data_IF_916371861176
#
_entry.id   IF_916371861176
#
_cell.length_a   1.000
_cell.length_b   1.000
_cell.length_c   1.000
_cell.angle_alpha   90.00
_cell.angle_beta   90.00
_cell.angle_gamma   90.00
#
_symmetry.space_group_name_H-M   'P 1'
#
loop_
_entity.id
_entity.type
_entity.pdbx_description
1 polymer ?
#
# COMPACT_ATOMS: atom_id res chain seq x y z
N UNK A 1 -3.89 7.92 13.58
CA UNK A 1 -3.18 9.58 14.48
C UNK A 1 -3.46 10.27 13.51
N UNK A 2 -4.35 11.27 13.09
CA UNK A 2 -3.89 12.09 12.23
C UNK A 2 -2.87 13.48 12.82
N UNK A 3 -1.94 13.94 12.13
CA UNK A 3 -0.82 15.01 12.27
C UNK A 3 -1.33 16.46 13.24
N UNK A 4 -3.14 16.65 13.02
CA UNK A 4 -3.74 17.56 13.49
C UNK A 4 -3.96 17.36 15.32
N UNK A 5 -3.76 16.36 15.92
CA UNK A 5 -4.05 16.11 16.91
C UNK A 5 -2.58 16.69 17.59
N UNK A 6 -1.50 16.75 17.07
CA UNK A 6 -0.24 17.42 17.97
C UNK A 6 0.03 18.75 18.23
N UNK A 7 -0.82 19.27 18.50
CA UNK A 7 -0.75 21.06 19.58
C UNK A 7 -0.11 20.83 20.44
N UNK A 8 1.26 21.84 20.53
CA UNK A 8 1.81 22.11 21.22
C UNK A 8 3.11 21.18 22.01
N UNK A 9 3.43 20.49 20.79
CA UNK A 9 5.31 19.76 20.84
C UNK A 9 6.48 20.81 21.08
N UNK A 10 6.90 20.89 21.84
CA UNK A 10 8.08 21.90 21.96
C UNK A 10 9.17 22.01 20.65
N UNK A 11 9.79 23.01 20.60
CA UNK A 11 11.02 22.87 19.72
C UNK A 11 11.82 21.83 19.72
N UNK A 12 12.46 21.52 21.05
CA UNK A 12 13.35 20.68 21.70
C UNK A 12 12.90 19.19 21.11
N UNK A 13 11.52 18.90 21.56
CA UNK A 13 11.13 17.61 21.53
C UNK A 13 10.57 17.41 20.24
N UNK A 14 10.06 18.36 19.09
CA UNK A 14 9.90 18.20 17.21
C UNK A 14 11.50 17.69 16.99
N UNK A 15 12.36 18.71 17.42
CA UNK A 15 14.13 18.08 17.32
C UNK A 15 14.32 16.35 17.50
N UNK A 16 14.14 16.61 18.23
CA UNK A 16 14.57 14.78 18.92
C UNK A 16 13.70 14.29 18.05
N UNK A 17 12.09 14.09 17.49
CA UNK A 17 11.21 13.33 16.95
C UNK A 17 11.51 13.07 15.71
N UNK A 18 11.79 13.88 14.85
CA UNK A 18 12.41 14.46 13.66
C UNK A 18 13.93 13.13 13.72
N UNK A 19 14.84 13.32 14.38
CA UNK A 19 16.27 13.12 14.58
C UNK A 19 16.59 11.05 15.11
N UNK A 20 14.60 11.32 15.99
CA UNK A 20 15.12 9.62 16.51
C UNK A 20 15.18 8.76 15.68
N UNK A 21 15.78 7.58 15.74
CA UNK A 21 16.02 6.35 14.83
C UNK A 21 14.91 5.57 15.05
N UNK A 22 13.84 5.61 14.32
CA UNK A 22 12.70 4.59 14.53
C UNK A 22 12.76 3.87 13.33
N UNK A 23 12.23 2.62 13.87
CA UNK A 23 11.82 1.72 11.76
C UNK A 23 10.60 2.04 11.72
N UNK A 24 9.87 2.09 10.85
CA UNK A 24 8.54 2.02 10.01
C UNK A 24 8.18 1.34 8.74
N UNK A 25 7.18 1.10 8.72
CA UNK A 25 7.39 0.15 7.62
C UNK A 25 6.91 0.96 6.28
N UNK A 26 6.08 1.85 6.49
CA UNK A 26 6.26 3.35 5.49
C UNK A 26 6.32 4.19 5.79
N UNK A 27 6.75 5.22 4.95
CA UNK A 27 7.36 6.54 5.37
C UNK A 27 6.38 7.50 4.50
N UNK A 28 5.87 8.61 4.58
CA UNK A 28 5.70 9.64 3.75
C UNK A 28 7.28 10.93 3.46
N UNK A 29 7.99 10.75 2.25
CA UNK A 29 9.20 10.97 1.92
C UNK A 29 8.81 13.10 2.25
N UNK A 30 7.70 12.93 2.22
CA UNK A 30 7.42 14.74 2.37
C UNK A 30 6.83 15.35 3.91
N UNK A 31 6.87 14.24 4.99
CA UNK A 31 6.95 15.09 6.25
C UNK A 31 8.49 14.56 7.16
N UNK A 32 8.66 15.82 7.20
CA UNK A 32 9.78 16.36 8.18
C UNK A 32 10.06 15.41 9.42
N UNK A 33 8.97 14.49 10.12
CA UNK A 33 8.73 13.57 11.23
C UNK A 33 9.14 12.12 10.60
N UNK A 34 9.03 11.85 9.15
CA UNK A 34 8.94 10.58 8.90
C UNK A 34 10.39 10.59 7.92
N UNK A 35 10.52 11.11 6.74
CA UNK A 35 11.40 11.44 5.76
C UNK A 35 13.04 10.50 6.50
N UNK A 36 13.44 11.04 7.40
CA UNK A 36 14.55 10.03 8.02
C UNK A 36 14.57 9.12 8.93
N UNK A 37 13.07 8.47 9.11
CA UNK A 37 13.09 7.63 9.50
C UNK A 37 13.52 6.36 8.74
N UNK A 38 13.90 4.68 9.45
CA UNK A 38 14.38 3.90 8.43
C UNK A 38 13.37 3.45 8.46
N UNK A 39 13.30 2.68 7.22
CA UNK A 39 12.13 1.35 6.74
C UNK A 39 12.51 0.33 7.07
N UNK A 40 11.91 -0.14 7.76
CA UNK A 40 11.14 -1.85 8.03
C UNK A 40 10.44 -2.33 6.75
N UNK A 41 10.58 -3.52 6.83
CA UNK A 41 8.97 -4.38 6.49
C UNK A 41 7.67 -4.25 7.13
N UNK A 42 7.04 -4.77 6.58
CA UNK A 42 5.27 -4.15 7.22
C UNK A 42 5.17 -5.38 7.92
N UNK A 43 4.52 -5.82 9.13
CA UNK A 43 4.27 -6.80 10.05
C UNK A 43 3.25 -7.91 9.12
N UNK A 44 2.50 -7.43 8.01
CA UNK A 44 2.02 -8.28 7.56
C UNK A 44 2.60 -9.22 6.44
N UNK A 45 3.53 -8.85 5.93
CA UNK A 45 4.80 -9.02 4.64
C UNK A 45 5.48 -10.24 5.98
N UNK A 46 6.23 -9.92 7.00
CA UNK A 46 7.09 -10.84 7.97
C UNK A 46 5.95 -11.85 8.17
N UNK A 47 4.90 -12.03 8.53
CA UNK A 47 4.06 -12.56 9.05
C UNK A 47 4.07 -13.84 7.77
N UNK A 48 4.92 -15.09 8.06
CA UNK A 48 5.68 -15.45 6.64
C UNK A 48 4.10 -16.99 6.50
N UNK A 49 3.34 -16.89 7.43
CA UNK A 49 2.07 -17.81 7.69
C UNK A 49 1.26 -16.92 6.21
N UNK A 50 1.08 -15.36 6.84
CA UNK A 50 0.31 -15.07 5.29
C UNK A 50 1.34 -14.74 4.19
N UNK A 51 2.17 -13.83 4.24
CA UNK A 51 2.45 -14.30 2.93
C UNK A 51 2.60 -15.09 1.80
N UNK A 52 3.21 -16.10 3.03
CA UNK A 52 3.71 -17.85 2.08
C UNK A 52 2.26 -18.17 1.23
N UNK A 53 1.33 -18.36 2.48
CA UNK A 53 0.04 -18.93 1.72
C UNK A 53 -0.28 -17.87 0.30
N UNK A 54 -0.39 -16.61 0.79
CA UNK A 54 -0.54 -15.19 -0.50
C UNK A 54 -0.04 -16.25 -1.55
N UNK A 55 1.01 -16.20 -1.12
CA UNK A 55 2.50 -16.25 -3.06
C UNK A 55 1.93 -17.80 -3.51
N UNK A 56 1.32 -19.13 -2.31
CA UNK A 56 0.89 -20.12 -3.04
C UNK A 56 -0.19 -20.25 -3.56
N UNK A 57 -1.18 -18.93 -3.25
CA UNK A 57 -2.70 -19.27 -3.98
C UNK A 57 -2.34 -18.14 -5.03
N UNK A 58 -1.47 -16.98 -5.01
CA UNK A 58 -1.20 -16.43 -6.49
C UNK A 58 -0.95 -17.52 -7.45
N UNK A 59 0.58 -17.98 -7.20
CA UNK A 59 1.09 -18.77 -7.93
C UNK A 59 0.31 -19.86 -8.51
N UNK A 60 -0.88 -20.63 -8.44
CA UNK A 60 -1.64 -21.51 -8.62
C UNK A 60 -2.51 -20.73 -10.20
N UNK A 61 -3.21 -19.79 -9.04
CA UNK A 61 -4.20 -18.94 -9.69
C UNK A 61 -3.34 -18.27 -11.26
N UNK A 62 -2.42 -17.81 -10.80
CA UNK A 62 -1.27 -17.61 -11.96
C UNK A 62 -1.26 -18.57 -13.59
N UNK A 63 -0.75 -19.54 -13.01
CA UNK A 63 -1.11 -20.75 -13.85
C UNK A 63 -2.58 -21.11 -14.53
N UNK A 64 -3.41 -20.99 -13.68
CA UNK A 64 -4.75 -21.04 -14.17
C UNK A 64 -4.93 -20.35 -15.12
N UNK A 65 -5.23 -18.96 -14.99
CA UNK A 65 -5.27 -17.47 -15.56
C UNK A 65 -4.30 -17.36 -16.56
N UNK A 66 -3.83 -17.56 -17.89
CA UNK A 66 -3.16 -16.94 -18.70
C UNK A 66 -3.08 -15.46 -19.29
N UNK A 67 -2.39 -14.74 -19.63
CA UNK A 67 -2.15 -13.44 -20.31
C UNK A 67 -3.78 -13.39 -20.89
N UNK A 68 -3.57 -13.81 -21.76
CA UNK A 68 -5.10 -13.81 -22.87
C UNK A 68 -6.05 -14.20 -22.16
N UNK A 69 -6.50 -14.74 -21.68
CA UNK A 69 -7.62 -14.75 -20.67
C UNK A 69 -8.16 -13.91 -19.61
N UNK A 70 -7.21 -12.58 -19.45
CA UNK A 70 -7.59 -11.88 -18.49
C UNK A 70 -8.01 -10.56 -18.92
N UNK A 71 -9.04 -10.07 -18.40
CA UNK A 71 -10.12 -8.92 -18.92
C UNK A 71 -9.43 -7.55 -19.19
N UNK A 72 -9.09 -6.38 -20.48
CA UNK A 72 -8.76 -5.73 -19.96
C UNK A 72 -9.24 -4.01 -19.84
N UNK A 73 -9.31 -4.66 -18.68
CA UNK A 73 -10.11 -2.97 -17.71
C UNK A 73 -9.38 -3.05 -16.44
N UNK A 74 -9.56 -2.33 -15.67
CA UNK A 74 -8.74 -1.89 -14.75
C UNK A 74 -9.40 -2.29 -13.73
N UNK A 75 -9.07 -3.05 -12.60
CA UNK A 75 -9.40 -3.59 -11.01
C UNK A 75 -9.02 -3.24 -9.81
N UNK A 76 -10.21 -2.90 -9.20
CA UNK A 76 -9.71 -2.40 -7.93
C UNK A 76 -10.66 -2.77 -6.95
N UNK A 77 -10.05 -3.49 -5.52
CA UNK A 77 -11.22 -3.00 -4.33
C UNK A 77 -10.66 -3.20 -2.95
N UNK A 78 -10.89 -1.78 -2.24
CA UNK A 78 -10.81 -1.29 -1.14
C UNK A 78 -11.42 -0.65 -0.55
N UNK A 79 -10.64 -0.29 0.83
CA UNK A 79 -11.86 0.83 1.82
C UNK A 79 -11.70 2.11 1.48
N UNK A 80 -12.65 2.96 2.12
CA UNK A 80 -12.39 4.40 2.17
C UNK A 80 -11.12 4.79 2.73
N UNK A 81 -9.83 4.21 2.88
CA UNK A 81 -8.95 5.20 3.05
C UNK A 81 -7.99 6.08 2.47
N UNK A 82 -7.27 6.43 2.47
CA UNK A 82 -6.03 7.50 2.04
C UNK A 82 -6.45 9.10 1.65
N UNK A 83 -7.29 9.59 3.61
CA UNK A 83 -8.11 10.57 3.57
C UNK A 83 -9.34 10.59 4.85
N UNK A 84 -9.58 11.23 5.32
CA UNK A 84 -10.67 11.82 6.43
C UNK A 84 -11.92 11.83 5.13
N UNK A 85 -12.46 11.38 4.73
CA UNK A 85 -14.07 11.40 4.05
C UNK A 85 -15.06 12.67 4.78
N UNK A 86 -14.92 13.85 4.14
CA UNK A 86 -16.11 14.67 4.37
C UNK A 86 -16.35 15.48 3.34
N UNK A 87 -17.37 16.39 3.03
CA UNK A 87 -17.67 17.08 2.07
C UNK A 87 -17.11 18.27 1.43
N UNK A 88 -16.11 18.76 2.16
CA UNK A 88 -14.99 20.02 2.16
C UNK A 88 -13.91 19.59 1.39
N UNK A 89 -13.45 18.00 1.42
CA UNK A 89 -12.18 17.64 0.94
C UNK A 89 -12.08 16.39 0.29
N UNK A 90 -13.40 16.18 -0.25
CA UNK A 90 -13.75 14.94 -0.97
C UNK A 90 -13.40 14.80 -2.83
N UNK A 91 -12.69 16.15 -3.24
CA UNK A 91 -11.90 16.21 -4.21
C UNK A 91 -10.74 15.72 -3.93
N UNK A 92 -10.32 15.46 -3.17
CA UNK A 92 -8.54 14.88 -2.54
C UNK A 92 -8.94 13.64 -2.15
N UNK A 93 -9.98 12.97 -2.34
CA UNK A 93 -9.67 10.98 -2.07
C UNK A 93 -10.16 10.70 -3.27
N UNK A 94 -8.64 10.29 -3.78
CA UNK A 94 -8.21 9.35 -5.09
C UNK A 94 -9.10 8.30 -5.14
N UNK A 95 -9.24 7.71 -3.76
CA UNK A 95 -10.04 6.38 -3.75
C UNK A 95 -11.51 6.46 -4.25
N UNK A 96 -11.95 7.51 -3.87
CA UNK A 96 -13.30 7.94 -4.56
C UNK A 96 -13.53 8.58 -5.60
N UNK A 97 -12.24 9.43 -6.13
CA UNK A 97 -12.24 9.83 -7.88
C UNK A 97 -12.31 8.25 -8.22
N UNK A 98 -11.57 7.08 -8.26
CA UNK A 98 -11.46 5.94 -8.66
C UNK A 98 -12.71 5.22 -8.84
N UNK A 99 -13.45 5.12 -7.59
CA UNK A 99 -14.55 4.80 -7.91
C UNK A 99 -15.64 5.52 -8.77
N UNK A 100 -15.66 7.03 -8.74
CA UNK A 100 -16.36 7.79 -9.38
C UNK A 100 -16.05 7.14 -10.57
N UNK A 101 -15.15 7.11 -11.29
CA UNK A 101 -14.81 7.00 -12.58
C UNK A 101 -14.85 5.52 -12.69
N UNK A 102 -15.32 4.53 -11.97
CA UNK A 102 -15.64 3.25 -12.40
C UNK A 102 -17.48 3.43 -12.82
N UNK A 103 -17.87 4.52 -11.91
CA UNK A 103 -19.13 4.55 -12.09
C UNK A 103 -19.55 5.32 -13.35
N UNK A 104 -18.77 6.02 -13.94
CA UNK A 104 -19.02 6.79 -14.97
C UNK A 104 -18.52 6.17 -16.50
N UNK A 105 -17.75 4.89 -16.26
CA UNK A 105 -17.16 4.31 -17.12
C UNK A 105 -16.67 2.44 -16.52
N UNK A 106 -18.09 2.00 -16.72
CA UNK A 106 -17.89 0.92 -16.00
C UNK A 106 -17.01 -0.57 -16.89
N UNK A 107 -17.23 -0.26 -18.08
CA UNK A 107 -16.86 -1.30 -19.65
C UNK A 107 -14.70 -0.52 -19.32
N UNK A 108 -14.63 0.27 -18.56
CA UNK A 108 -12.58 0.68 -18.83
C UNK A 108 -12.60 0.12 -17.48
N UNK A 109 -13.29 0.35 -15.91
CA UNK A 109 -12.91 0.25 -14.49
C UNK A 109 -13.69 -0.49 -14.10
N UNK A 110 -12.99 -0.83 -13.16
CA UNK A 110 -13.73 -1.95 -11.71
C UNK A 110 -13.50 -1.65 -10.73
N UNK A 111 -14.25 -0.66 -9.80
CA UNK A 111 -13.47 -0.16 -8.91
C UNK A 111 -14.43 0.01 -7.70
N UNK A 112 -14.57 -0.94 -6.59
CA UNK A 112 -15.39 -0.73 -5.90
C UNK A 112 -15.00 -0.38 -4.35
N UNK A 113 -15.64 -0.23 -3.45
CA UNK A 113 -15.73 0.04 -1.93
C UNK A 113 -15.49 -1.40 -1.37
N UNK A 114 -14.62 -1.83 -0.29
CA UNK A 114 -15.11 -2.66 0.18
C UNK A 114 -15.64 -2.69 1.84
N UNK A 115 -15.18 -1.53 2.14
CA UNK A 115 -15.93 -0.91 3.84
C UNK A 115 -15.82 0.21 3.39
N UNK A 116 -16.61 0.93 4.68
CA UNK A 116 -16.78 2.51 5.16
C UNK A 116 -16.21 2.77 6.44
N UNK A 117 -14.65 3.58 6.31
CA UNK A 117 -14.32 3.58 7.77
C UNK A 117 -13.56 4.76 8.08
N UNK A 118 -13.30 5.91 7.40
CA UNK A 118 -12.61 7.01 7.72
C UNK A 118 -13.25 8.14 7.36
N UNK A 119 -14.53 8.43 7.77
CA UNK A 119 -15.19 9.36 7.74
C UNK A 119 -14.65 10.50 9.07
N UNK A 120 -15.51 11.37 9.16
CA UNK A 120 -15.35 12.81 9.72
C UNK A 120 -15.98 12.49 10.88
N UNK A 121 -16.43 12.73 12.04
CA UNK A 121 -17.57 13.10 13.26
C UNK A 121 -18.20 13.88 12.82
N UNK A 122 -18.17 15.15 12.19
CA UNK A 122 -19.07 16.30 11.35
C UNK A 122 -20.09 15.92 11.10
N UNK A 123 -21.15 16.81 10.87
CA UNK A 123 -22.26 16.76 9.52
C UNK A 123 -21.76 16.52 8.24
N UNK A 124 -20.29 17.18 8.22
CA UNK A 124 -19.78 17.18 6.64
C UNK A 124 -19.67 15.36 6.30
N UNK A 125 -19.10 14.76 7.46
CA UNK A 125 -18.30 13.53 7.30
C UNK A 125 -20.07 12.57 7.59
N UNK A 126 -20.71 12.83 7.71
CA UNK A 126 -22.08 12.04 8.36
C UNK A 126 -22.66 12.47 7.07
N UNK A 127 -22.97 13.15 6.25
CA UNK A 127 -23.94 13.71 5.31
C UNK A 127 -23.00 12.92 3.97
N UNK A 128 -21.50 12.62 3.95
CA UNK A 128 -20.87 12.49 3.01
C UNK A 128 -20.84 10.81 2.63
N UNK A 129 -21.15 9.70 4.24
CA UNK A 129 -21.15 8.35 4.06
C UNK A 129 -22.17 8.15 4.15
N UNK A 130 -23.37 9.24 4.12
CA UNK A 130 -24.77 9.03 3.65
C UNK A 130 -25.16 8.63 2.24
N UNK A 131 -24.39 9.96 1.48
CA UNK A 131 -24.51 10.33 -0.15
C UNK A 131 -23.61 9.09 -0.58
N UNK A 132 -22.74 8.61 -0.31
CA UNK A 132 -21.30 7.12 -0.77
C UNK A 132 -22.30 6.21 -0.35
N UNK A 133 -23.30 5.56 0.70
CA UNK A 133 -23.74 4.65 0.51
C UNK A 133 -24.83 4.40 0.08
N UNK A 134 -25.19 5.33 -0.41
CA UNK A 134 -26.39 5.67 -0.94
C UNK A 134 -26.33 5.53 -3.13
N UNK A 135 -25.44 5.87 -3.11
CA UNK A 135 -24.79 6.09 -4.45
C UNK A 135 -24.19 4.98 -4.77
N UNK A 136 -23.00 4.41 -4.12
CA UNK A 136 -22.32 3.04 -4.27
C UNK A 136 -23.56 2.04 -4.13
N UNK A 137 -23.37 0.89 -4.75
CA UNK A 137 -24.30 -0.58 -4.40
C UNK A 137 -23.38 -0.88 -2.93
N UNK A 138 -23.94 -2.01 -2.50
CA UNK A 138 -23.38 -3.48 -1.64
C UNK A 138 -21.80 -3.24 -2.25
N UNK A 139 -21.18 -3.28 -0.72
CA UNK A 139 -20.00 -3.41 -0.83
C UNK A 139 -19.58 -4.87 -1.57
N UNK A 140 -18.29 -4.75 -1.90
CA UNK A 140 -18.03 -6.05 -2.90
C UNK A 140 -16.30 -6.49 -2.58
N UNK A 141 -16.27 -7.74 -1.57
CA UNK A 141 -15.56 -7.94 -1.27
C UNK A 141 -14.98 -8.81 -1.73
N UNK A 142 -13.68 -8.89 -2.78
CA UNK A 142 -13.42 -9.91 -3.15
C UNK A 142 -11.94 -10.60 -3.00
N UNK A 143 -11.31 -11.36 -2.59
CA UNK A 143 -10.23 -12.37 -2.73
C UNK A 143 -9.33 -11.64 -4.04
N UNK A 144 -8.08 -11.78 -3.13
CA UNK A 144 -6.97 -11.64 -3.91
C UNK A 144 -6.52 -12.10 -5.06
N UNK A 145 -7.08 -13.73 -5.49
CA UNK A 145 -6.87 -14.55 -6.57
C UNK A 145 -7.87 -13.93 -7.73
N UNK A 146 -8.69 -13.72 -7.31
CA UNK A 146 -10.31 -13.31 -8.25
C UNK A 146 -9.68 -12.06 -9.02
N UNK A 147 -9.15 -11.34 -8.69
CA UNK A 147 -8.01 -9.63 -8.96
C UNK A 147 -7.37 -10.36 -10.39
N UNK A 148 -6.68 -11.34 -10.14
CA UNK A 148 -5.80 -11.89 -11.43
C UNK A 148 -6.21 -11.84 -12.77
N UNK A 149 -7.83 -12.24 -12.72
CA UNK A 149 -8.54 -12.51 -13.66
C UNK A 149 -8.87 -11.02 -14.46
N UNK A 150 -7.76 -10.00 -14.15
CA UNK A 150 -7.96 -8.57 -14.96
C UNK A 150 -6.47 -8.64 -15.02
N UNK A 151 -5.86 -7.83 -16.19
CA UNK A 151 -5.16 -7.52 -16.91
C UNK A 151 -4.32 -6.38 -15.86
N UNK A 152 -4.91 -5.55 -15.42
CA UNK A 152 -4.94 -4.04 -15.32
C UNK A 152 -5.21 -3.98 -13.52
N UNK A 153 -4.65 -4.32 -12.26
CA UNK A 153 -4.45 -3.58 -11.44
C UNK A 153 -4.18 -2.76 -10.52
N UNK A 154 -4.58 -1.40 -9.89
CA UNK A 154 -4.17 -0.62 -9.97
C UNK A 154 -4.03 -0.11 -8.10
N UNK A 155 -3.01 0.63 -8.05
CA UNK A 155 -2.81 0.49 -6.68
C UNK A 155 -2.54 1.86 -5.54
N UNK A 156 -3.77 2.49 -5.26
CA UNK A 156 -3.88 3.74 -4.81
C UNK A 156 -3.59 3.65 -3.31
N UNK A 157 -2.82 4.65 -2.75
CA UNK A 157 -2.59 4.80 -1.08
C UNK A 157 -3.37 4.70 -0.44
N UNK A 158 -3.61 4.12 1.12
CA UNK A 158 -4.36 4.40 1.83
C UNK A 158 -3.76 5.23 2.99
N UNK A 159 -4.02 5.47 3.63
CA UNK A 159 -3.81 6.00 5.41
C UNK A 159 -2.11 6.23 5.20
N UNK A 160 -1.44 5.27 4.15
CA UNK A 160 -0.08 5.01 4.12
C UNK A 160 0.43 4.27 2.87
N UNK A 161 1.21 3.55 2.36
CA UNK A 161 1.83 2.99 0.90
C UNK A 161 0.88 1.71 1.37
N UNK A 162 0.31 1.15 -0.03
CA UNK A 162 -0.70 0.47 0.27
C UNK A 162 -0.26 -1.13 0.50
N UNK A 163 1.01 -1.10 1.45
CA UNK A 163 1.49 -2.53 2.30
C UNK A 163 1.48 -3.87 1.22
N UNK A 164 0.60 -5.06 1.73
CA UNK A 164 1.15 -6.12 0.47
C UNK A 164 0.03 -5.79 -0.49
N UNK A 165 -0.49 -4.76 -0.99
CA UNK A 165 -0.92 -4.55 -2.32
C UNK A 165 -0.08 -4.69 -3.50
N UNK A 166 0.94 -3.89 -3.53
CA UNK A 166 1.82 -3.92 -4.03
C UNK A 166 2.58 -5.10 -4.09
N UNK A 167 3.07 -6.07 -3.46
CA UNK A 167 3.86 -7.03 -3.35
C UNK A 167 2.95 -8.18 -4.26
N UNK A 168 1.98 -8.71 -3.98
CA UNK A 168 0.96 -9.48 -4.38
C UNK A 168 0.50 -9.32 -5.87
N UNK A 169 0.26 -7.83 -6.35
CA UNK A 169 0.02 -7.41 -7.72
C UNK A 169 1.11 -7.72 -8.44
N UNK A 170 2.62 -7.13 -8.15
CA UNK A 170 3.59 -7.54 -8.64
C UNK A 170 4.34 -9.06 -9.06
N UNK A 171 3.54 -10.15 -8.16
CA UNK A 171 3.10 -11.68 -8.23
C UNK A 171 2.10 -11.86 -9.16
N UNK A 172 1.50 -11.16 -9.49
CA UNK A 172 0.34 -11.74 -10.10
C UNK A 172 0.39 -11.96 -11.93
N UNK A 173 1.00 -11.61 -11.95
CA UNK A 173 0.98 -11.68 -13.88
C UNK A 173 0.17 -10.69 -14.42
N UNK A 174 -0.45 -9.47 -13.71
CA UNK A 174 -1.14 -8.65 -13.83
C UNK A 174 -0.26 -7.29 -13.94
N UNK A 175 -0.51 -6.57 -15.05
CA UNK A 175 -0.01 -5.14 -14.94
C UNK A 175 -0.29 -4.24 -13.29
N UNK A 176 0.86 -3.69 -12.57
CA UNK A 176 0.57 -2.45 -11.36
C UNK A 176 0.32 -1.37 -12.22
N UNK A 177 -0.68 -0.44 -12.27
CA UNK A 177 -0.70 0.54 -11.78
C UNK A 177 -0.70 1.46 -10.84
N UNK A 178 0.72 2.36 -10.82
CA UNK A 178 1.33 2.32 -8.95
C UNK A 178 0.63 4.12 -9.29
N UNK A 179 -0.12 4.97 -8.67
CA UNK A 179 -0.50 6.05 -8.02
C UNK A 179 1.07 6.72 -7.89
N UNK A 180 1.13 7.77 -7.93
CA UNK A 180 2.59 8.77 -7.99
C UNK A 180 2.08 9.36 -6.04
N UNK A 181 2.84 8.85 -5.42
CA UNK A 181 2.66 9.82 -4.08
C UNK A 181 4.01 9.55 -3.37
N UNK A 182 4.23 10.53 -2.18
CA UNK A 182 5.01 10.29 -1.18
C UNK A 182 5.62 9.25 -0.33
N UNK A 183 4.67 8.62 -0.25
CA UNK A 183 4.62 6.94 0.39
C UNK A 183 5.66 6.47 -0.42
N UNK A 184 6.41 5.63 0.67
CA UNK A 184 7.29 4.92 0.11
C UNK A 184 7.24 3.32 1.16
N UNK A 185 7.62 2.24 0.39
CA UNK A 185 7.87 0.83 1.44
C UNK A 185 9.42 0.56 0.85
N UNK A 186 10.29 -0.11 1.62
CA UNK A 186 11.25 -0.79 1.47
C UNK A 186 11.50 -0.99 0.24
N UNK A 187 10.67 -1.70 -0.46
CA UNK A 187 11.48 -2.01 -1.90
C UNK A 187 10.73 -1.05 -3.21
N UNK A 188 10.70 -0.17 -2.88
CA UNK A 188 9.97 1.36 -4.06
C UNK A 188 10.96 1.87 -4.47
N UNK A 189 11.94 1.37 -4.19
CA UNK A 189 13.43 2.36 -4.76
C UNK A 189 14.15 1.45 -5.11
N UNK A 190 13.74 0.10 -5.70
CA UNK A 190 14.07 -0.98 -7.10
C UNK A 190 13.09 -1.16 -7.93
N UNK A 191 11.93 -0.60 -7.61
CA UNK A 191 10.88 -0.70 -8.61
C UNK A 191 11.00 0.45 -9.58
N UNK A 192 11.19 0.09 -10.94
CA UNK A 192 11.58 1.00 -11.96
C UNK A 192 10.17 1.19 -13.05
N UNK A 193 9.34 2.72 -13.02
CA UNK A 193 8.15 3.25 -14.08
C UNK A 193 8.76 2.47 -15.80
N UNK A 194 7.74 1.74 -16.15
CA UNK A 194 7.84 1.05 -17.37
C UNK A 194 8.60 -0.24 -17.31
N UNK A 195 9.47 -0.40 -16.39
CA UNK A 195 9.87 -2.02 -16.83
C UNK A 195 8.81 -2.68 -15.59
N UNK A 196 8.23 -2.58 -14.26
CA UNK A 196 7.90 -3.32 -13.44
C UNK A 196 6.35 -2.79 -12.98
N UNK A 197 5.96 -1.58 -13.39
CA UNK A 197 4.62 -1.03 -13.22
C UNK A 197 4.61 0.08 -14.37
N UNK A 198 2.98 0.59 -14.40
CA UNK A 198 3.02 1.59 -14.91
C UNK A 198 2.57 3.16 -13.86
N UNK A 199 3.27 3.74 -14.00
CA UNK A 199 3.26 5.35 -13.26
C UNK A 199 1.50 6.06 -13.77
N UNK A 200 1.14 6.25 -12.35
CA UNK A 200 -0.34 7.10 -12.79
C UNK A 200 0.04 8.46 -11.81
N UNK A 201 -0.13 9.43 -12.29
CA UNK A 201 -0.70 10.63 -11.98
C UNK A 201 -1.64 10.36 -10.10
N UNK A 202 -0.80 11.67 -9.38
CA UNK A 202 -1.37 11.39 -7.83
C UNK A 202 -2.86 11.70 -8.05
N UNK A 203 -3.48 12.58 -8.78
CA UNK A 203 -4.82 12.76 -8.83
C UNK A 203 -5.68 12.11 -10.33
N UNK A 204 -4.94 11.11 -10.56
CA UNK A 204 -5.74 10.03 -11.62
C UNK A 204 -5.57 10.82 -13.00
N UNK A 205 -5.80 11.73 -13.31
CA UNK A 205 -5.71 13.02 -14.77
C UNK A 205 -5.13 11.92 -15.96
N UNK A 206 -4.51 11.23 -15.83
CA UNK A 206 -3.56 9.88 -16.86
C UNK A 206 -4.40 9.09 -16.93
N UNK A 207 -5.13 8.47 -16.32
CA UNK A 207 -5.76 7.04 -16.03
C UNK A 207 -6.29 6.39 -17.61
N UNK A 208 -6.70 7.38 -18.14
CA UNK A 208 -7.51 6.84 -19.71
C UNK A 208 -6.03 6.87 -20.67
N UNK A 209 -5.41 8.14 -20.57
CA UNK A 209 -3.99 7.97 -21.32
C UNK A 209 -3.51 6.51 -21.00
N UNK A 210 -3.05 6.16 -20.12
CA UNK A 210 -2.55 5.00 -19.79
C UNK A 210 -3.23 3.80 -19.53
N UNK A 211 -4.21 3.50 -19.65
CA UNK A 211 -5.09 2.69 -20.06
C UNK A 211 -5.38 2.59 -21.50
N UNK A 212 -5.13 3.37 -22.56
CA UNK A 212 -5.34 3.19 -23.76
C UNK A 212 -3.88 2.90 -24.32
N UNK A 213 -2.82 3.61 -23.56
CA UNK A 213 -1.21 2.73 -24.06
C UNK A 213 -1.15 1.71 -23.76
N UNK A 214 -1.97 0.52 -22.58
CA UNK A 214 -1.73 -0.47 -22.24
C UNK A 214 -2.48 -1.39 -23.12
N UNK A 215 -3.90 -0.99 -23.70
CA UNK A 215 -4.59 -2.05 -24.60
C UNK A 215 -3.77 -1.63 -25.85
N UNK A 216 -3.25 -0.59 -26.26
CA UNK A 216 -2.67 -0.68 -27.68
C UNK A 216 -0.97 -1.28 -27.76
N UNK A 217 -0.58 -1.36 -25.96
CA UNK A 217 0.68 -2.34 -26.71
C UNK A 217 0.83 -3.57 -25.99
N UNK A 218 -0.06 -4.02 -25.97
CA UNK A 218 -0.35 -5.39 -24.80
C UNK A 218 0.58 -6.31 -25.03
N UNK A 219 1.64 -6.60 -25.96
CA UNK A 219 3.07 -6.83 -25.87
C UNK A 219 3.92 -7.17 -24.90
N UNK A 220 4.08 -5.63 -24.48
CA UNK A 220 4.65 -4.62 -23.73
C UNK A 220 4.34 -4.83 -22.47
N UNK A 221 2.86 -4.55 -22.13
CA UNK A 221 2.45 -4.48 -20.99
C UNK A 221 2.20 -5.93 -20.41
N UNK A 222 2.69 -7.06 -21.31
CA UNK A 222 3.00 -8.39 -20.94
C UNK A 222 4.51 -8.91 -20.30
N UNK A 223 5.25 -7.84 -21.34
CA UNK A 223 6.46 -7.78 -20.60
C UNK A 223 6.66 -7.19 -19.25
N UNK A 224 6.05 -6.08 -18.83
CA UNK A 224 6.36 -5.40 -17.44
C UNK A 224 5.36 -6.38 -16.36
N UNK A 225 4.77 -6.87 -16.66
CA UNK A 225 3.73 -7.70 -15.22
C UNK A 225 4.90 -9.01 -15.49
N UNK A 226 5.18 -9.63 -16.74
CA UNK A 226 6.45 -10.63 -16.34
C UNK A 226 7.72 -10.48 -15.68
N UNK A 227 7.90 -9.05 -15.91
CA UNK A 227 9.23 -8.15 -15.18
C UNK A 227 8.97 -8.07 -13.50
N UNK A 228 7.39 -7.55 -13.26
CA UNK A 228 7.43 -6.83 -11.80
C UNK A 228 7.22 -8.78 -11.57
N UNK A 229 6.53 -9.63 -11.85
CA UNK A 229 6.28 -11.46 -11.02
C UNK A 229 7.89 -12.15 -11.20
N UNK A 230 8.87 -11.42 -11.73
CA UNK A 230 10.16 -11.84 -11.71
C UNK A 230 10.74 -10.95 -10.48
N UNK A 231 11.07 -10.15 -10.48
CA UNK A 231 10.92 -9.12 -9.43
C UNK A 231 11.03 -9.78 -7.90
N UNK A 232 9.42 -9.93 -7.46
CA UNK A 232 8.44 -10.35 -6.62
C UNK A 232 9.18 -11.72 -6.33
N UNK A 233 9.41 -12.71 -7.26
CA UNK A 233 9.61 -13.93 -7.08
C UNK A 233 11.57 -13.94 -6.78
N UNK A 234 12.35 -12.86 -6.78
CA UNK A 234 13.66 -12.76 -6.84
C UNK A 234 14.15 -11.97 -5.76
N UNK A 235 13.75 -11.32 -5.09
CA UNK A 235 13.04 -9.97 -4.31
C UNK A 235 12.32 -10.05 -2.82
N UNK A 236 11.44 -10.61 -3.09
CA UNK A 236 10.23 -10.71 -1.63
C UNK A 236 9.65 -11.57 -1.27
N UNK A 237 10.33 -12.66 -1.66
CA UNK A 237 9.61 -14.34 -1.05
C UNK A 237 10.27 -14.43 0.02
N UNK A 238 9.71 -15.17 1.09
CA UNK A 238 10.13 -14.94 2.65
C UNK A 238 11.29 -14.99 3.21
N UNK A 239 12.39 -15.74 2.19
CA UNK A 239 14.15 -16.08 2.72
C UNK A 239 14.27 -14.78 2.13
N UNK A 240 13.97 -14.17 1.29
CA UNK A 240 14.98 -12.95 1.27
C UNK A 240 13.97 -11.89 2.42
N UNK A 241 13.27 -11.63 2.55
CA UNK A 241 12.74 -10.97 3.25
C UNK A 241 13.56 -10.86 4.83
N UNK A 242 13.80 -12.32 5.11
CA UNK A 242 13.98 -12.65 6.61
C UNK A 242 15.37 -12.69 5.93
N UNK A 243 16.29 -12.33 4.72
CA UNK A 243 17.84 -12.28 4.70
C UNK A 243 18.14 -10.70 5.07
N UNK A 244 16.96 -9.90 4.54
CA UNK A 244 16.75 -8.55 4.14
C UNK A 244 17.06 -7.92 5.95
N UNK A 245 15.78 -8.18 6.61
CA UNK A 245 16.11 -8.14 8.01
C UNK A 245 17.07 -8.39 8.74
N UNK A 246 17.59 -9.27 8.76
CA UNK A 246 18.81 -9.52 8.81
C UNK A 246 20.39 -9.02 9.04
N UNK A 247 20.13 -8.26 7.56
CA UNK A 247 21.06 -7.29 7.81
C UNK A 247 20.89 -5.99 7.92
N UNK A 248 19.90 -5.58 7.65
CA UNK A 248 19.26 -3.96 8.17
C UNK A 248 19.51 -3.96 9.64
N UNK A 249 19.41 -5.16 10.51
CA UNK A 249 19.54 -4.86 11.89
C UNK A 249 20.74 -5.61 12.54
N UNK A 250 21.61 -6.24 11.53
CA UNK A 250 23.20 -6.25 12.33
C UNK A 250 23.59 -4.88 11.96
N UNK A 251 23.53 -4.25 10.40
CA UNK A 251 24.22 -3.04 10.53
C UNK A 251 23.59 -1.97 11.61
N UNK A 252 22.44 -1.70 11.38
CA UNK A 252 22.05 -0.67 13.14
C UNK A 252 22.38 -1.16 13.86
N UNK A 253 22.77 -2.41 14.10
CA UNK A 253 23.44 -2.57 15.47
C UNK A 253 24.92 -2.41 15.46
N UNK A 254 25.26 -2.43 14.55
CA UNK A 254 26.96 -2.04 14.66
C UNK A 254 27.31 -0.36 14.35
N UNK A 255 25.94 0.12 14.36
CA UNK A 255 25.90 1.73 14.60
C UNK A 255 25.73 2.36 15.63
N UNK A 256 25.51 1.26 16.83
CA UNK A 256 24.99 1.94 18.23
C UNK A 256 26.44 1.59 19.20
N UNK A 257 27.29 2.80 19.41
CA UNK A 257 28.52 3.19 20.32
C UNK A 257 27.97 2.99 21.67
N UNK A 258 27.28 2.19 22.49
CA UNK A 258 26.75 2.11 23.85
C UNK A 258 26.62 0.52 23.97
N UNK A 259 27.38 0.07 25.31
CA UNK A 259 26.81 -1.02 25.97
C UNK A 259 25.13 -1.31 26.32
N UNK A 260 24.40 -2.16 26.10
CA UNK A 260 22.96 -2.71 26.69
C UNK A 260 23.40 -3.19 27.92
N UNK A 261 23.98 -2.46 28.76
CA UNK A 261 24.01 -3.58 30.11
C UNK A 261 22.88 -3.56 31.27
N UNK A 262 21.60 -3.11 30.68
CA UNK A 262 20.45 -3.65 31.39
C UNK A 262 19.06 -3.70 30.05
N UNK A 263 18.34 -4.59 30.31
CA UNK A 263 16.97 -4.56 30.20
C UNK A 263 16.03 -3.76 30.21
N UNK A 264 15.52 -2.96 29.68
CA UNK A 264 14.92 -1.48 30.16
C UNK A 264 13.69 -1.98 30.78
N UNK A 265 12.63 -3.24 30.12
CA UNK A 265 11.73 -3.73 31.06
C UNK A 265 11.72 -4.67 32.19
N UNK A 266 13.08 -4.81 33.32
CA UNK A 266 12.83 -5.77 33.65
C UNK A 266 11.33 -5.44 34.90
N UNK A 267 10.79 -6.75 35.51
CA UNK A 267 9.78 -6.76 36.50
C UNK A 267 9.95 -6.15 37.25
N UNK A 268 8.82 -4.96 37.66
CA UNK A 268 8.74 -4.78 39.17
C UNK A 268 8.39 -5.41 40.44
N UNK A 269 9.09 -6.14 40.52
CA UNK A 269 8.85 -7.58 41.52
C UNK A 269 8.36 -6.21 43.03
N UNK A 270 6.99 -6.52 43.31
CA UNK A 270 6.22 -5.89 44.41
C UNK A 270 5.83 -6.75 45.29
N UNK A 271 6.88 -7.59 45.86
CA UNK A 271 6.96 -8.08 46.97
C UNK A 271 5.47 -7.86 48.08
N UNK A 272 4.85 -8.89 47.69
CA UNK A 272 3.93 -8.92 48.87
C UNK A 272 4.26 -9.61 49.58
N UNK A 273 5.01 -9.51 50.69
CA UNK A 273 4.89 -10.49 52.11
C UNK A 273 3.45 -10.46 52.37
N UNK A 274 3.87 -12.03 52.17
CA UNK A 274 2.50 -12.52 53.23
C UNK A 274 2.54 -12.85 54.40
#
# INVERSE_FOLDING_TARGET
MTIDNITNISKKTAEILENFPAFMSSKNLESELEKNKLLLLDPYIIDNDKWSNLIAQINTASEICSWNQKTERIFWRGSTTGGIYNLENYHNLYRLTLVMLSRSFPDLIDAKFTNYTNFSNDKSGIYLYNILTKLFDKLDIVEEVEHLKYKYLISIDGSTAAWLRVPWILLSNSVLLKQETAYTQIFYVALEPYVNYIPLKKDLSDIFEKLEWLKTNDSKAKIISENASAFCRNCLMPEDLDEYITIALNEYHSLQKFELNTPTLQPVVVHQSF
#
